data_IF_177913610263
#
_entry.id   IF_177913610263
#
_cell.length_a   1.000
_cell.length_b   1.000
_cell.length_c   1.000
_cell.angle_alpha   90.00
_cell.angle_beta   90.00
_cell.angle_gamma   90.00
#
_symmetry.space_group_name_H-M   'P 1'
#
loop_
_entity.id
_entity.type
_entity.pdbx_description
1 polymer ?
#
# COMPACT_ATOMS: atom_id res chain seq x y z
N UNK A 1 58.94 20.14 -15.43
CA UNK A 1 57.24 20.39 -15.34
C UNK A 1 57.53 20.75 -13.68
N UNK A 2 57.10 21.63 -13.19
CA UNK A 2 56.96 22.02 -11.99
C UNK A 2 55.17 21.49 -11.29
N UNK A 3 55.15 20.52 -10.69
CA UNK A 3 54.04 19.83 -10.56
C UNK A 3 54.41 20.89 -9.34
N UNK A 4 52.78 21.90 -8.78
CA UNK A 4 52.56 22.44 -8.70
C UNK A 4 51.56 21.48 -7.09
N UNK A 5 52.58 21.30 -5.70
CA UNK A 5 52.00 20.83 -4.50
C UNK A 5 51.52 22.14 -4.35
N UNK A 6 49.95 21.58 -4.14
CA UNK A 6 49.44 22.25 -4.01
C UNK A 6 48.93 22.94 -2.05
N UNK A 7 48.64 23.35 -1.75
CA UNK A 7 48.98 23.85 -0.54
C UNK A 7 48.28 23.18 0.85
N UNK A 8 48.56 23.08 1.67
CA UNK A 8 47.77 22.59 2.23
C UNK A 8 46.15 23.41 2.81
N UNK A 9 46.26 24.44 2.60
CA UNK A 9 44.89 25.10 2.77
C UNK A 9 43.75 25.35 1.51
N UNK A 10 44.79 24.88 0.01
CA UNK A 10 43.74 24.56 -0.98
C UNK A 10 43.50 22.78 -0.75
N UNK A 11 44.50 21.92 -0.41
CA UNK A 11 43.68 20.89 -0.02
C UNK A 11 42.71 20.31 0.63
N UNK A 12 42.85 21.74 1.72
CA UNK A 12 41.71 20.91 2.92
C UNK A 12 40.36 21.99 2.43
N UNK A 13 40.56 23.21 1.45
CA UNK A 13 38.78 23.75 0.94
C UNK A 13 38.66 22.20 0.08
N UNK A 14 39.48 21.95 -1.01
CA UNK A 14 39.01 20.21 -2.01
C UNK A 14 38.26 19.49 -1.04
N UNK A 15 38.84 19.10 0.33
CA UNK A 15 38.22 17.93 1.13
C UNK A 15 36.82 18.96 1.50
N UNK A 16 36.45 19.73 2.43
CA UNK A 16 35.79 20.42 2.41
C UNK A 16 34.68 20.60 1.72
N UNK A 17 34.84 20.95 0.62
CA UNK A 17 34.29 21.12 -0.95
C UNK A 17 33.68 19.74 -0.95
N UNK A 18 34.15 18.69 -1.41
CA UNK A 18 33.88 16.89 -1.13
C UNK A 18 33.15 16.62 -0.17
N UNK A 19 33.46 17.26 0.87
CA UNK A 19 32.57 16.78 2.08
C UNK A 19 30.82 17.54 2.26
N UNK A 20 31.28 18.31 1.89
CA UNK A 20 29.59 19.20 0.98
C UNK A 20 29.25 18.60 0.31
N UNK A 21 29.91 18.11 -1.01
CA UNK A 21 28.55 17.02 -2.24
C UNK A 21 28.21 15.95 -1.44
N UNK A 22 29.05 14.92 -1.08
CA UNK A 22 28.65 14.15 -0.38
C UNK A 22 27.37 14.28 1.10
N UNK A 23 27.38 15.40 1.47
CA UNK A 23 26.50 15.55 2.18
C UNK A 23 25.15 16.12 1.74
N UNK A 24 24.93 16.99 1.10
CA UNK A 24 24.15 17.24 -0.08
C UNK A 24 23.55 15.97 -0.61
N UNK A 25 24.62 14.82 -1.12
CA UNK A 25 23.69 14.03 -1.96
C UNK A 25 23.01 12.68 -1.04
N UNK A 26 23.47 13.30 0.34
CA UNK A 26 22.46 12.01 1.55
C UNK A 26 21.66 12.44 1.97
N UNK A 27 21.43 14.13 1.82
CA UNK A 27 20.35 15.13 2.10
C UNK A 27 19.22 14.40 1.28
N UNK A 28 19.65 14.08 -0.27
CA UNK A 28 18.80 14.30 -1.24
C UNK A 28 18.10 12.70 -1.10
N UNK A 29 18.92 11.72 -0.53
CA UNK A 29 18.50 10.45 -0.66
C UNK A 29 17.34 10.74 0.49
N UNK A 30 17.78 11.10 2.02
CA UNK A 30 16.80 10.89 2.80
C UNK A 30 15.71 11.19 2.48
N UNK A 31 15.46 13.20 2.03
CA UNK A 31 14.44 13.16 1.28
C UNK A 31 13.28 12.35 0.80
N UNK A 32 14.28 11.48 -0.28
CA UNK A 32 13.48 10.98 -1.25
C UNK A 32 12.77 9.36 -0.25
N UNK A 33 13.67 9.21 0.35
CA UNK A 33 13.31 8.16 0.95
C UNK A 33 12.21 8.35 2.23
N UNK A 34 12.32 9.63 2.55
CA UNK A 34 10.96 9.89 3.09
C UNK A 34 9.93 9.62 2.74
N UNK A 35 9.85 10.47 1.49
CA UNK A 35 8.39 10.30 0.57
C UNK A 35 8.41 8.91 0.18
N UNK A 36 9.23 8.08 -0.59
CA UNK A 36 8.58 6.69 -0.58
C UNK A 36 8.12 5.84 0.61
N UNK A 37 8.85 6.14 1.94
CA UNK A 37 8.10 5.13 2.97
C UNK A 37 7.00 5.80 3.92
N UNK A 38 6.61 7.21 3.20
CA UNK A 38 5.47 7.91 3.73
C UNK A 38 4.14 7.46 3.05
N UNK A 39 4.61 7.44 1.62
CA UNK A 39 3.55 6.65 0.65
C UNK A 39 3.82 5.19 0.11
N UNK A 40 4.29 4.31 1.08
CA UNK A 40 4.67 3.18 0.28
C UNK A 40 3.24 1.83 0.93
N UNK A 41 2.27 2.84 2.29
CA UNK A 41 1.14 2.16 2.49
C UNK A 41 0.65 3.42 3.23
N UNK A 42 -0.85 3.11 3.10
CA UNK A 42 -2.08 3.43 3.44
C UNK A 42 -3.09 2.93 4.12
N UNK A 43 -3.59 2.31 5.24
CA UNK A 43 -4.48 1.80 5.68
C UNK A 43 -5.31 2.41 6.81
N UNK A 44 -6.98 2.21 6.61
CA UNK A 44 -7.65 2.91 7.78
C UNK A 44 -9.00 3.07 7.25
N UNK A 45 -9.73 3.87 7.99
CA UNK A 45 -10.94 3.68 7.62
C UNK A 45 -11.47 4.80 6.13
N UNK A 46 -12.26 4.97 5.39
CA UNK A 46 -12.04 5.51 4.28
C UNK A 46 -12.72 7.07 4.60
N UNK A 47 -13.40 7.30 5.39
CA UNK A 47 -13.17 8.90 5.81
C UNK A 47 -12.01 9.36 6.64
N UNK A 48 -11.24 8.94 7.08
CA UNK A 48 -10.15 9.27 8.17
C UNK A 48 -8.85 8.88 7.04
N UNK A 49 -8.63 8.79 6.16
CA UNK A 49 -7.44 8.54 4.91
C UNK A 49 -6.49 9.48 4.54
N UNK A 50 -7.02 10.77 4.48
CA UNK A 50 -6.46 11.59 4.08
C UNK A 50 -5.45 12.02 5.29
N UNK A 51 -6.46 12.18 6.71
CA UNK A 51 -5.97 12.44 8.06
C UNK A 51 -4.68 11.63 7.89
N UNK A 52 -5.10 10.12 7.81
CA UNK A 52 -3.82 9.14 8.30
C UNK A 52 -2.46 9.45 7.38
N UNK A 53 -2.76 9.34 6.22
CA UNK A 53 -1.67 10.38 5.58
C UNK A 53 -0.86 11.41 5.61
N UNK A 54 -1.11 11.99 5.91
CA UNK A 54 -0.57 13.46 6.37
C UNK A 54 -0.04 13.15 7.99
N UNK A 55 -0.23 12.56 8.57
CA UNK A 55 0.43 11.89 9.82
C UNK A 55 1.44 11.12 9.84
N UNK A 56 1.51 10.20 8.69
CA UNK A 56 2.60 9.66 8.29
C UNK A 56 3.62 10.24 7.87
N UNK A 57 3.10 11.47 6.50
CA UNK A 57 4.17 11.84 5.98
C UNK A 57 4.54 12.81 7.25
N UNK A 58 4.19 13.75 8.11
CA UNK A 58 4.69 14.60 9.39
C UNK A 58 5.97 13.52 9.99
N UNK A 59 5.53 12.08 10.22
CA UNK A 59 5.80 11.34 11.00
C UNK A 59 7.18 10.80 10.81
N UNK A 60 6.95 10.68 9.44
CA UNK A 60 8.08 9.92 8.59
C UNK A 60 9.14 11.20 8.16
N UNK A 61 8.86 12.27 8.15
CA UNK A 61 9.58 13.63 7.71
C UNK A 61 10.50 13.71 9.35
N UNK A 62 10.35 13.35 10.16
CA UNK A 62 10.81 13.54 11.62
C UNK A 62 12.20 12.87 11.67
N UNK A 63 12.01 11.44 10.95
CA UNK A 63 12.80 10.40 11.28
C UNK A 63 14.58 10.56 10.50
N UNK A 64 15.31 9.83 10.78
CA UNK A 64 16.30 9.57 10.60
C UNK A 64 16.60 8.55 9.67
N UNK A 65 17.80 8.74 8.52
CA UNK A 65 18.11 7.96 7.87
C UNK A 65 18.16 5.98 8.08
N UNK A 66 18.78 5.92 9.49
CA UNK A 66 18.37 4.40 9.94
C UNK A 66 16.86 4.26 10.15
N UNK A 67 16.09 4.93 10.53
CA UNK A 67 15.25 4.16 10.70
C UNK A 67 14.05 4.34 9.62
N UNK A 68 14.35 4.61 8.56
CA UNK A 68 13.33 4.94 7.43
C UNK A 68 13.69 3.70 6.54
N UNK A 69 15.28 3.14 6.62
CA UNK A 69 16.23 2.39 5.86
C UNK A 69 15.37 1.06 6.82
N UNK A 70 15.10 0.54 8.18
CA UNK A 70 14.60 -0.30 8.62
C UNK A 70 13.33 -0.56 7.89
N UNK A 71 12.00 0.99 8.07
CA UNK A 71 10.56 0.58 7.72
C UNK A 71 10.65 0.48 5.83
N UNK A 72 11.56 0.77 4.99
CA UNK A 72 11.68 0.64 4.08
C UNK A 72 11.99 -1.10 3.88
N UNK A 73 13.00 -1.79 4.66
CA UNK A 73 13.46 -2.92 4.26
C UNK A 73 11.94 -4.26 4.70
N UNK A 74 11.06 -3.24 5.70
CA UNK A 74 10.33 -3.98 6.14
C UNK A 74 9.09 -4.09 5.70
N UNK A 75 8.29 -2.90 5.15
CA UNK A 75 7.13 -2.64 4.33
C UNK A 75 7.08 -2.32 2.83
N UNK A 76 8.25 -1.66 2.02
CA UNK A 76 8.71 -1.31 0.71
C UNK A 76 9.01 -2.39 0.31
N UNK A 77 10.22 -3.01 0.33
CA UNK A 77 10.65 -4.02 -0.37
C UNK A 77 9.79 -5.33 0.33
N UNK A 78 9.54 -6.68 -0.92
CA UNK A 78 9.34 -7.80 -0.21
C UNK A 78 10.39 -8.91 -1.25
N UNK A 79 10.32 -9.95 -1.04
CA UNK A 79 10.89 -11.53 -1.24
C UNK A 79 9.83 -12.13 -2.33
N UNK A 80 8.85 -11.86 -2.00
CA UNK A 80 7.72 -12.40 -3.11
C UNK A 80 6.29 -11.95 -3.36
N UNK A 81 5.59 -12.56 -4.50
CA UNK A 81 4.12 -11.95 -4.08
C UNK A 81 3.55 -11.63 -3.18
N UNK A 82 2.89 -10.59 -2.65
CA UNK A 82 2.25 -10.30 -1.59
C UNK A 82 1.33 -11.27 -0.93
N UNK A 83 2.19 -11.84 0.06
CA UNK A 83 1.31 -12.29 1.11
C UNK A 83 0.29 -11.79 1.31
N UNK A 84 -0.98 -12.50 1.57
CA UNK A 84 -2.41 -11.57 2.13
C UNK A 84 -2.37 -11.30 3.19
N UNK A 85 -1.96 -10.14 3.47
CA UNK A 85 -1.71 -9.79 5.11
C UNK A 85 -3.15 -9.66 5.83
N UNK A 86 -3.45 -10.74 6.82
CA UNK A 86 -5.00 -10.55 7.28
C UNK A 86 -5.88 -9.00 8.01
N UNK A 87 -6.31 -8.75 7.49
CA UNK A 87 -7.11 -7.18 7.70
C UNK A 87 -6.81 -7.21 9.16
N UNK A 88 -6.38 -6.06 9.63
CA UNK A 88 -6.61 -5.51 11.45
C UNK A 88 -7.67 -6.32 12.11
N UNK A 89 -7.06 -6.62 13.33
CA UNK A 89 -8.26 -7.16 14.27
C UNK A 89 -9.68 -5.97 14.99
N UNK A 90 -9.23 -4.62 14.60
CA UNK A 90 -9.85 -3.70 14.57
C UNK A 90 -11.03 -2.79 13.66
N UNK A 91 -11.15 -3.75 12.70
CA UNK A 91 -11.71 -3.31 11.36
C UNK A 91 -13.63 -3.22 12.24
N UNK A 92 -13.88 -2.63 12.41
CA UNK A 92 -15.48 -2.14 12.94
C UNK A 92 -15.90 -2.27 11.52
N UNK A 93 -17.17 -3.06 11.94
CA UNK A 93 -18.38 -3.56 11.46
C UNK A 93 -19.05 -2.37 10.54
N UNK A 94 -19.00 -1.59 11.10
CA UNK A 94 -20.16 -0.18 10.48
C UNK A 94 -19.46 0.58 9.35
N UNK A 95 -17.55 0.77 9.36
CA UNK A 95 -17.38 1.66 8.98
C UNK A 95 -16.51 1.08 7.85
N UNK A 96 -16.63 1.64 6.26
CA UNK A 96 -15.70 1.19 5.69
C UNK A 96 -13.82 1.34 5.28
N UNK A 97 -13.15 0.28 5.42
CA UNK A 97 -12.36 0.33 5.40
C UNK A 97 -11.24 0.24 4.21
N UNK A 98 -10.26 0.78 4.53
CA UNK A 98 -9.67 0.83 2.78
C UNK A 98 -8.28 0.19 3.08
N UNK A 99 -7.64 -0.48 2.64
CA UNK A 99 -6.14 -0.72 2.56
C UNK A 99 -4.87 -0.54 1.48
N UNK A 100 -3.91 -0.34 1.07
CA UNK A 100 -3.22 -0.21 -0.18
C UNK A 100 -1.60 0.06 0.49
N UNK A 101 -0.91 -0.98 -0.09
CA UNK A 101 0.42 -0.93 -0.17
C UNK A 101 1.07 -1.61 -1.34
N UNK A 102 2.36 -0.59 -1.42
CA UNK A 102 2.85 -0.70 -3.00
C UNK A 102 4.57 -1.29 -2.52
N UNK A 103 5.04 -2.68 -3.38
CA UNK A 103 6.31 -2.60 -2.65
C UNK A 103 6.81 -3.17 -3.92
N UNK A 104 8.20 -2.88 -3.59
CA UNK A 104 9.65 -3.53 -4.93
C UNK A 104 9.80 -4.95 -4.44
N UNK A 105 9.21 -5.46 -5.35
CA UNK A 105 9.82 -6.97 -5.46
C UNK A 105 11.37 -7.37 -5.76
N UNK A 106 11.94 -7.96 -4.89
CA UNK A 106 13.54 -8.43 -5.80
C UNK A 106 13.33 -9.83 -4.82
N UNK A 107 14.22 -10.23 -5.90
CA UNK A 107 14.65 -11.61 -5.60
C UNK A 107 15.27 -11.80 -4.33
N UNK A 108 15.42 -13.28 -3.93
CA UNK A 108 16.07 -13.39 -2.44
C UNK A 108 17.66 -12.81 -2.31
N UNK A 109 18.55 -13.61 -3.59
CA UNK A 109 19.87 -12.88 -3.46
C UNK A 109 19.79 -10.96 -3.31
N UNK A 110 19.13 -10.51 -4.45
CA UNK A 110 18.89 -8.85 -4.06
C UNK A 110 18.39 -8.59 -2.84
N UNK A 111 17.39 -9.14 -2.83
CA UNK A 111 17.02 -8.86 -1.54
C UNK A 111 17.73 -8.27 -0.23
N UNK A 112 19.04 -9.36 0.28
CA UNK A 112 20.44 -9.63 0.79
C UNK A 112 20.67 -8.83 0.91
N UNK A 113 21.17 -8.67 -0.40
CA UNK A 113 22.13 -7.40 -0.68
C UNK A 113 21.83 -6.21 -1.28
N UNK A 114 20.71 -5.67 -0.93
CA UNK A 114 20.19 -4.33 -0.91
C UNK A 114 20.27 -4.16 1.02
N UNK A 115 19.73 -5.28 1.32
CA UNK A 115 19.88 -4.52 2.72
C UNK A 115 21.10 -4.54 3.76
N UNK A 116 21.89 -5.28 3.04
CA UNK A 116 23.71 -5.16 3.45
C UNK A 116 23.89 -3.81 3.05
N UNK A 117 23.80 -3.17 1.92
CA UNK A 117 24.23 -2.41 1.10
C UNK A 117 23.38 -0.69 1.86
N UNK A 118 22.71 -1.23 2.12
CA UNK A 118 21.73 0.00 2.95
C UNK A 118 21.97 -0.13 4.03
N UNK A 119 22.53 -0.73 4.78
CA UNK A 119 23.37 -0.50 6.18
C UNK A 119 24.73 -0.10 6.38
N UNK A 120 25.24 -0.08 4.91
CA UNK A 120 26.80 0.26 5.05
C UNK A 120 26.02 1.89 5.07
N UNK A 121 25.58 2.07 3.64
CA UNK A 121 25.36 3.85 3.44
C UNK A 121 24.68 4.18 4.90
N UNK A 122 24.20 4.09 6.29
CA UNK A 122 23.84 4.34 7.01
C UNK A 122 25.01 4.19 7.95
N UNK A 123 25.64 3.21 7.70
CA UNK A 123 27.29 3.30 8.56
C UNK A 123 28.38 4.46 8.11
N UNK A 124 28.25 4.76 6.41
CA UNK A 124 28.85 6.02 6.18
C UNK A 124 28.07 7.01 5.96
N UNK A 125 27.47 7.31 6.48
CA UNK A 125 26.54 8.71 6.72
C UNK A 125 27.00 9.02 8.49
N UNK A 126 27.07 8.16 9.04
CA UNK A 126 28.08 8.33 10.26
C UNK A 126 29.35 8.65 10.88
N UNK A 127 29.95 7.53 9.83
CA UNK A 127 31.28 8.09 9.16
C UNK A 127 31.77 9.82 8.84
N UNK A 128 31.19 9.93 7.86
CA UNK A 128 31.09 11.42 7.25
C UNK A 128 31.01 12.85 8.80
N UNK A 129 30.05 12.13 9.28
CA UNK A 129 29.10 13.09 9.92
C UNK A 129 30.21 12.83 11.32
N UNK A 130 30.57 12.17 11.92
CA UNK A 130 30.92 12.19 13.29
C UNK A 130 32.33 11.49 13.03
N UNK A 131 32.63 10.72 12.55
CA UNK A 131 33.93 9.95 12.82
C UNK A 131 35.43 11.01 11.51
N UNK A 132 34.94 11.85 10.77
CA UNK A 132 35.42 11.39 9.44
C UNK A 132 36.87 12.71 10.07
N UNK A 133 36.69 13.45 10.65
CA UNK A 133 38.28 14.44 11.20
C UNK A 133 38.89 13.20 12.52
N UNK A 134 38.24 11.90 12.59
CA UNK A 134 39.31 11.37 13.66
C UNK A 134 39.97 10.44 12.61
N UNK A 135 39.55 10.50 11.75
CA UNK A 135 40.27 9.37 10.81
C UNK A 135 41.23 10.08 10.09
N UNK A 136 40.96 10.95 9.70
CA UNK A 136 41.75 12.15 8.26
C UNK A 136 42.63 13.58 9.01
N UNK A 137 43.78 13.55 8.94
CA UNK A 137 44.45 14.12 9.51
C UNK A 137 44.34 15.49 8.70
N UNK A 138 43.66 16.70 8.53
CA UNK A 138 43.24 17.62 7.36
C UNK A 138 44.25 18.43 7.44
N UNK A 139 45.47 18.37 9.18
CA UNK A 139 46.60 19.57 8.43
C UNK A 139 47.64 19.41 7.94
N UNK A 140 47.61 17.99 7.78
CA UNK A 140 48.95 17.10 6.72
C UNK A 140 48.81 16.77 5.05
N UNK A 141 48.99 17.31 4.56
CA UNK A 141 49.03 16.89 2.87
C UNK A 141 48.51 15.75 2.40
N UNK A 142 49.04 14.59 3.37
CA UNK A 142 48.64 12.97 2.63
C UNK A 142 47.61 12.34 3.62
N UNK A 143 47.44 13.21 4.70
CA UNK A 143 45.66 13.43 5.06
C UNK A 143 44.86 13.65 4.26
N UNK A 144 45.02 15.08 3.94
CA UNK A 144 44.05 15.70 2.65
C UNK A 144 44.08 14.97 1.57
N UNK A 145 44.92 14.42 1.00
CA UNK A 145 44.74 12.87 -0.19
C UNK A 145 44.23 11.89 0.18
N UNK A 146 44.33 11.22 1.08
CA UNK A 146 43.46 10.47 1.46
C UNK A 146 41.75 10.72 1.47
N UNK A 147 42.22 11.79 2.58
CA UNK A 147 40.59 12.17 3.09
C UNK A 147 39.53 12.47 1.43
N UNK A 148 40.52 12.98 0.66
CA UNK A 148 39.51 13.54 -0.87
C UNK A 148 39.25 12.00 -1.80
N UNK A 149 40.44 10.85 -1.72
CA UNK A 149 40.06 9.62 -2.20
C UNK A 149 39.04 9.01 -2.34
N UNK A 150 39.11 8.93 -0.42
CA UNK A 150 37.74 8.54 0.53
C UNK A 150 36.31 8.84 0.20
N UNK A 151 36.42 10.62 0.09
CA UNK A 151 35.20 11.15 0.08
C UNK A 151 34.75 10.93 -1.84
N UNK A 152 35.33 10.50 -2.80
CA UNK A 152 35.17 10.21 -3.93
C UNK A 152 34.74 9.11 -3.74
N UNK A 153 35.23 7.96 -3.49
CA UNK A 153 34.67 6.94 -3.17
C UNK A 153 33.28 6.73 -2.75
N UNK A 154 33.22 7.15 -1.61
CA UNK A 154 31.89 7.57 -0.57
C UNK A 154 30.87 8.35 -1.78
N UNK A 155 31.33 9.67 -2.43
CA UNK A 155 30.08 10.00 -3.27
C UNK A 155 29.40 8.76 -4.01
N UNK A 156 30.83 8.11 -4.46
CA UNK A 156 30.21 7.19 -6.12
C UNK A 156 29.19 6.00 -5.42
N UNK A 157 29.41 5.90 -3.85
CA UNK A 157 28.36 4.39 -2.93
C UNK A 157 27.27 5.23 -3.02
N UNK A 158 27.23 6.77 -2.55
CA UNK A 158 25.72 7.17 -2.33
C UNK A 158 24.97 8.03 -3.36
N UNK A 159 25.65 7.80 -4.39
CA UNK A 159 25.16 8.46 -6.22
C UNK A 159 24.51 7.45 -6.38
N UNK A 160 24.97 5.90 -6.23
CA UNK A 160 24.58 4.35 -6.98
C UNK A 160 23.57 4.45 -5.93
N UNK A 161 23.27 4.51 -4.58
CA UNK A 161 21.99 4.54 -4.10
C UNK A 161 20.92 5.12 -4.16
N UNK A 162 21.34 6.88 -4.26
CA UNK A 162 20.16 7.09 -4.90
C UNK A 162 19.76 6.99 -6.20
N UNK A 163 20.70 6.78 -7.32
CA UNK A 163 20.11 6.53 -8.29
C UNK A 163 19.16 5.21 -8.14
N UNK A 164 19.52 4.04 -7.64
CA UNK A 164 18.67 3.13 -7.07
C UNK A 164 17.15 3.42 -6.58
N UNK A 165 16.98 4.32 -5.26
CA UNK A 165 16.11 4.61 -5.19
C UNK A 165 14.97 5.33 -5.60
N UNK A 166 16.44 6.61 -6.68
CA UNK A 166 14.85 7.49 -7.51
C UNK A 166 14.39 6.32 -8.47
N UNK A 167 15.06 5.59 -8.68
CA UNK A 167 14.32 4.29 -9.84
C UNK A 167 13.10 3.85 -8.99
N UNK A 168 13.03 3.21 -8.07
CA UNK A 168 11.80 2.80 -7.02
C UNK A 168 11.12 3.25 -6.91
N UNK A 169 11.41 5.05 -6.38
CA UNK A 169 10.35 6.24 -6.51
C UNK A 169 9.23 6.67 -7.44
N UNK A 170 10.20 6.08 -8.95
CA UNK A 170 9.19 6.54 -9.99
C UNK A 170 8.64 5.20 -10.36
N UNK A 171 8.60 4.13 -10.30
CA UNK A 171 8.16 3.12 -10.44
C UNK A 171 6.90 2.74 -9.48
N UNK A 172 7.18 2.90 -8.85
CA UNK A 172 5.96 3.68 -7.19
C UNK A 172 5.08 4.26 -7.68
N UNK A 173 5.36 5.28 -8.15
CA UNK A 173 5.01 6.70 -8.61
C UNK A 173 3.94 6.20 -9.99
N UNK A 174 3.85 5.33 -11.10
CA UNK A 174 4.05 4.81 -12.19
C UNK A 174 2.61 3.70 -11.37
N UNK A 175 2.86 3.16 -10.53
CA UNK A 175 1.73 2.13 -10.00
C UNK A 175 1.13 3.00 -9.16
N UNK A 176 0.74 3.63 -8.51
CA UNK A 176 -0.02 5.10 -8.15
C UNK A 176 -1.00 5.54 -8.75
N UNK A 177 -0.34 5.91 -10.21
CA UNK A 177 -1.22 6.52 -10.71
C UNK A 177 -2.10 5.55 -12.13
N UNK A 178 -1.26 4.50 -12.12
CA UNK A 178 -2.01 3.17 -12.82
C UNK A 178 -3.64 2.68 -11.91
N UNK A 179 -2.90 3.01 -10.50
CA UNK A 179 -3.88 1.75 -9.46
C UNK A 179 -5.07 3.38 -9.40
N UNK A 180 -4.82 4.73 -9.41
CA UNK A 180 -5.83 6.05 -9.20
C UNK A 180 -6.94 5.60 -10.38
N UNK A 181 -6.09 5.57 -11.43
CA UNK A 181 -7.00 4.85 -13.05
C UNK A 181 -8.13 4.47 -13.12
N UNK A 182 -7.13 2.88 -12.41
CA UNK A 182 -8.50 2.01 -12.28
C UNK A 182 -9.26 1.67 -11.14
N UNK A 183 -9.22 2.89 -10.28
CA UNK A 183 -10.53 3.01 -9.36
C UNK A 183 -11.02 3.97 -10.16
N UNK A 184 -10.73 4.70 -10.97
CA UNK A 184 -11.87 6.08 -11.39
C UNK A 184 -12.56 4.67 -12.33
N UNK A 185 -12.12 3.62 -12.89
CA UNK A 185 -12.87 2.88 -14.15
C UNK A 185 -13.82 2.60 -13.29
N UNK A 186 -14.62 2.24 -14.45
CA UNK A 186 -16.37 1.49 -14.38
C UNK A 186 -16.24 -0.24 -13.45
N UNK A 187 -14.92 -0.89 -14.28
CA UNK A 187 -14.26 -2.40 -13.48
C UNK A 187 -14.04 -2.34 -12.26
N UNK A 188 -13.41 -1.29 -11.62
CA UNK A 188 -13.29 -1.01 -10.06
C UNK A 188 -14.70 -0.92 -9.63
N UNK A 189 -15.70 -0.36 -9.83
CA UNK A 189 -16.90 -0.13 -9.74
C UNK A 189 -17.46 -1.60 -9.33
N UNK A 190 -17.45 -2.30 -10.23
CA UNK A 190 -18.14 -3.46 -10.26
C UNK A 190 -17.51 -4.67 -9.28
N UNK A 191 -16.25 -4.28 -9.20
CA UNK A 191 -15.85 -4.80 -8.10
C UNK A 191 -15.78 -4.48 -6.55
N UNK A 192 -16.01 -3.19 -6.31
CA UNK A 192 -16.16 -2.90 -5.42
C UNK A 192 -17.71 -2.75 -4.70
N UNK A 193 -18.71 -2.35 -5.87
CA UNK A 193 -20.07 -2.16 -5.39
C UNK A 193 -21.50 -3.27 -5.49
N UNK A 194 -20.46 -4.09 -6.91
CA UNK A 194 -21.19 -5.42 -7.04
C UNK A 194 -20.65 -6.34 -6.99
N UNK A 195 -19.07 -6.70 -6.40
CA UNK A 195 -18.09 -7.53 -5.96
C UNK A 195 -17.90 -8.64 -6.99
N UNK A 196 -17.88 -7.95 -8.29
CA UNK A 196 -17.63 -8.77 -9.56
C UNK A 196 -16.03 -8.26 -10.06
N UNK A 197 -15.43 -9.70 -9.67
CA UNK A 197 -14.21 -9.08 -10.46
C UNK A 197 -14.04 -9.50 -11.70
N UNK A 198 -12.72 -8.84 -11.68
CA UNK A 198 -12.20 -8.78 -13.33
C UNK A 198 -12.15 -10.35 -14.24
N UNK A 199 -12.40 -11.27 -13.51
CA UNK A 199 -12.18 -12.19 -14.33
C UNK A 199 -13.88 -12.88 -14.79
N UNK A 200 -15.31 -12.01 -13.75
CA UNK A 200 -16.18 -12.28 -14.35
C UNK A 200 -17.23 -12.79 -13.01
N UNK A 201 -15.81 -13.67 -12.29
CA UNK A 201 -16.76 -14.24 -10.73
C UNK A 201 -16.83 -13.61 -9.89
N UNK A 202 -18.07 -14.20 -9.19
CA UNK A 202 -19.01 -12.97 -7.79
C UNK A 202 -18.18 -13.53 -6.29
N UNK A 203 -17.52 -12.41 -6.29
CA UNK A 203 -17.77 -12.42 -4.71
C UNK A 203 -18.81 -12.44 -3.60
N UNK A 204 -19.45 -13.45 -3.65
CA UNK A 204 -21.06 -13.28 -3.01
C UNK A 204 -21.46 -12.92 -1.46
N UNK A 205 -20.24 -12.97 -0.88
CA UNK A 205 -20.59 -12.54 0.72
C UNK A 205 -20.52 -10.55 0.89
N UNK A 206 -19.48 -9.85 -0.52
CA UNK A 206 -20.04 -8.63 0.01
C UNK A 206 -20.23 -8.32 -1.55
N UNK A 207 -21.05 -8.83 -2.68
CA UNK A 207 -21.83 -8.92 -3.38
C UNK A 207 -23.06 -7.88 -3.30
N UNK A 208 -22.84 -6.38 -4.17
CA UNK A 208 -24.28 -5.55 -4.19
C UNK A 208 -25.54 -6.60 -3.94
N UNK A 209 -25.81 -7.65 -4.59
CA UNK A 209 -27.34 -8.56 -4.41
C UNK A 209 -27.16 -8.61 -3.04
N UNK A 210 -26.28 -9.43 -2.93
CA UNK A 210 -26.42 -9.86 -1.39
C UNK A 210 -26.76 -9.10 -0.19
N UNK A 211 -25.73 -7.75 -0.30
CA UNK A 211 -26.03 -6.30 0.54
C UNK A 211 -27.73 -6.23 0.46
N UNK A 212 -28.29 -5.83 -0.67
CA UNK A 212 -29.55 -5.74 -1.29
C UNK A 212 -30.92 -6.82 -0.36
N UNK A 213 -30.10 -7.69 -0.35
CA UNK A 213 -30.90 -9.08 0.18
C UNK A 213 -31.24 -8.95 1.98
N UNK A 214 -29.80 -8.20 2.21
CA UNK A 214 -29.66 -8.41 3.47
C UNK A 214 -30.30 -7.11 4.66
N UNK A 215 -30.52 -6.43 3.54
CA UNK A 215 -30.99 -4.98 4.13
C UNK A 215 -32.18 -5.69 3.88
N UNK A 216 -32.91 -5.92 2.76
CA UNK A 216 -34.55 -5.73 2.60
C UNK A 216 -35.16 -6.87 4.03
N UNK A 217 -33.94 -7.44 4.19
CA UNK A 217 -34.19 -8.82 5.25
C UNK A 217 -34.18 -7.98 7.15
N UNK A 218 -33.68 -6.60 7.13
CA UNK A 218 -33.28 -5.93 8.17
C UNK A 218 -34.92 -5.22 8.16
N UNK A 219 -35.21 -4.80 7.02
CA UNK A 219 -36.52 -3.58 6.94
C UNK A 219 -37.94 -4.20 6.86
N UNK A 220 -37.77 -5.90 6.31
CA UNK A 220 -38.95 -6.61 5.66
C UNK A 220 -39.33 -7.78 6.67
N UNK A 221 -38.27 -8.14 7.07
CA UNK A 221 -38.19 -9.68 8.11
C UNK A 221 -39.41 -9.69 9.17
N UNK A 222 -40.21 -10.53 9.17
CA UNK A 222 -41.34 -10.77 10.29
C UNK A 222 -41.34 -12.25 10.45
N UNK A 223 -41.16 -11.94 11.95
CA UNK A 223 -40.41 -13.52 12.50
C UNK A 223 -39.18 -14.16 12.15
N UNK A 224 -38.20 -13.38 12.10
CA UNK A 224 -37.24 -13.29 11.47
C UNK A 224 -36.96 -14.23 10.36
N UNK A 225 -37.57 -14.24 9.60
CA UNK A 225 -38.05 -14.30 7.83
C UNK A 225 -38.98 -12.98 7.21
N UNK A 226 -37.84 -13.25 6.07
CA UNK A 226 -38.51 -12.35 4.66
C UNK A 226 -39.16 -13.09 3.66
N UNK A 227 -40.28 -12.25 2.95
CA UNK A 227 -40.79 -12.87 1.82
C UNK A 227 -40.02 -12.55 0.29
N UNK A 228 -40.13 -13.23 -0.37
CA UNK A 228 -38.74 -12.77 -1.19
C UNK A 228 -39.71 -12.01 -2.45
N UNK A 229 -40.88 -12.70 -2.32
CA UNK A 229 -41.01 -11.50 -3.57
C UNK A 229 -41.64 -9.81 -3.04
N UNK A 230 -41.63 -9.45 -1.97
CA UNK A 230 -41.66 -8.63 -1.46
C UNK A 230 -40.27 -7.69 -1.10
N UNK A 231 -39.39 -8.47 -0.76
CA UNK A 231 -37.69 -8.14 -0.75
C UNK A 231 -37.53 -7.74 -2.44
N UNK A 232 -37.56 -8.35 -3.63
CA UNK A 232 -37.93 -7.95 -4.98
C UNK A 232 -38.04 -6.63 -4.80
N UNK A 233 -39.36 -6.57 -4.88
CA UNK A 233 -40.23 -5.21 -5.10
C UNK A 233 -39.77 -4.29 -4.48
N UNK A 234 -39.37 -4.41 -2.93
CA UNK A 234 -38.29 -3.58 -2.62
C UNK A 234 -36.95 -2.95 -3.37
N UNK A 235 -36.08 -3.84 -3.77
CA UNK A 235 -34.74 -3.86 -3.77
C UNK A 235 -34.83 -3.25 -5.28
N UNK A 236 -36.08 -3.93 -6.34
CA UNK A 236 -36.30 -2.98 -7.61
C UNK A 236 -36.63 -1.63 -7.18
N UNK A 237 -37.34 -1.34 -6.37
CA UNK A 237 -37.66 0.04 -6.36
C UNK A 237 -36.35 1.05 -6.30
N UNK A 238 -35.80 0.35 -4.92
CA UNK A 238 -34.76 1.18 -4.22
C UNK A 238 -33.33 1.33 -5.02
N UNK A 239 -32.73 -0.09 -5.60
CA UNK A 239 -31.96 -0.22 -6.43
C UNK A 239 -32.03 -0.94 -7.59
N UNK A 240 -32.38 0.22 -8.64
CA UNK A 240 -32.88 -0.45 -10.02
C UNK A 240 -31.64 -1.89 -10.91
N UNK A 241 -30.43 -1.17 -10.49
CA UNK A 241 -29.48 -2.06 -11.46
C UNK A 241 -29.04 -2.89 -10.71
N UNK A 242 -29.32 -3.46 -9.60
CA UNK A 242 -29.42 -4.87 -8.77
C UNK A 242 -30.15 -5.70 -9.56
N UNK A 243 -29.95 -6.41 -10.40
CA UNK A 243 -30.44 -7.67 -11.17
C UNK A 243 -29.62 -9.05 -11.04
N UNK A 244 -30.76 -10.08 -11.27
CA UNK A 244 -29.76 -11.00 -11.02
C UNK A 244 -29.19 -11.43 -12.18
N UNK A 245 -29.42 -10.78 -13.33
CA UNK A 245 -28.88 -10.97 -14.50
C UNK A 245 -26.98 -10.32 -14.38
N UNK A 246 -27.11 -9.68 -13.89
CA UNK A 246 -25.31 -9.03 -13.51
C UNK A 246 -24.77 -9.80 -13.01
N UNK A 247 -25.47 -10.82 -12.36
CA UNK A 247 -24.24 -11.66 -11.61
C UNK A 247 -24.56 -13.28 -12.25
N UNK A 248 -25.03 -13.14 -13.30
CA UNK A 248 -25.12 -14.20 -14.07
C UNK A 248 -26.38 -15.27 -13.55
N UNK A 249 -27.17 -14.60 -12.82
CA UNK A 249 -28.65 -15.53 -12.54
C UNK A 249 -29.30 -15.11 -13.23
N UNK A 250 -30.10 -16.17 -13.95
CA UNK A 250 -31.70 -16.06 -14.09
C UNK A 250 -32.61 -15.58 -13.25
N UNK A 251 -32.38 -15.78 -12.19
CA UNK A 251 -33.48 -14.92 -11.31
C UNK A 251 -33.01 -14.98 -9.89
N UNK A 252 -34.24 -14.51 -8.68
CA UNK A 252 -33.59 -13.99 -7.28
C UNK A 252 -33.56 -15.60 -6.68
N UNK A 253 -33.96 -16.16 -7.27
CA UNK A 253 -33.78 -17.94 -6.21
C UNK A 253 -32.78 -18.41 -6.43
N UNK A 254 -32.09 -18.33 -7.93
CA UNK A 254 -31.21 -18.80 -8.36
C UNK A 254 -29.73 -17.57 -7.87
N UNK A 255 -29.81 -16.14 -7.09
CA UNK A 255 -28.68 -15.68 -6.55
C UNK A 255 -28.86 -16.29 -5.24
N UNK A 256 -30.01 -16.76 -4.74
CA UNK A 256 -29.84 -17.22 -2.93
C UNK A 256 -29.21 -18.68 -3.75
N UNK A 257 -29.41 -19.22 -3.89
CA UNK A 257 -28.54 -21.02 -4.44
C UNK A 257 -27.37 -20.56 -4.66
N UNK A 258 -26.71 -19.92 -5.25
CA UNK A 258 -25.46 -19.61 -5.57
C UNK A 258 -24.67 -18.74 -4.72
N UNK A 259 -25.33 -17.75 -4.00
CA UNK A 259 -24.66 -17.17 -2.87
C UNK A 259 -24.17 -18.49 -1.22
N UNK A 260 -25.12 -19.27 -1.44
CA UNK A 260 -25.04 -20.14 -0.22
C UNK A 260 -25.33 -19.49 1.21
N UNK A 261 -25.70 -18.46 1.42
CA UNK A 261 -25.36 -16.99 2.31
C UNK A 261 -26.65 -16.88 3.12
N UNK A 262 -27.86 -17.90 2.57
CA UNK A 262 -29.03 -17.50 3.18
C UNK A 262 -30.01 -19.25 3.95
N UNK A 263 -30.51 -18.79 4.51
CA UNK A 263 -31.16 -20.22 4.70
C UNK A 263 -33.29 -19.76 3.58
N UNK A 264 -33.33 -20.74 2.93
CA UNK A 264 -34.60 -20.75 1.85
C UNK A 264 -35.71 -22.03 2.64
N UNK A 265 -36.85 -21.59 2.88
CA UNK A 265 -38.19 -22.31 3.46
C UNK A 265 -39.24 -22.04 2.30
N UNK A 266 -39.76 -22.70 1.29
CA UNK A 266 -41.44 -22.94 0.77
C UNK A 266 -42.28 -23.13 1.27
N UNK A 267 -43.31 -22.29 1.17
CA UNK A 267 -44.57 -22.91 1.63
C UNK A 267 -45.87 -22.45 0.85
N UNK A 268 -46.30 -23.58 0.48
CA UNK A 268 -47.68 -23.35 -0.32
C UNK A 268 -48.89 -22.68 0.61
N UNK A 269 -49.54 -21.64 -0.45
CA UNK A 269 -50.58 -21.54 0.40
C UNK A 269 -51.79 -22.43 -0.37
N UNK A 270 -52.54 -22.48 0.88
CA UNK A 270 -53.58 -23.39 0.03
C UNK A 270 -55.13 -22.82 -0.51
N UNK A 271 -55.27 -21.28 -0.14
CA UNK A 271 -56.17 -20.32 -0.54
C UNK A 271 -55.25 -19.60 -1.98
N UNK A 272 -54.28 -19.42 -2.17
CA UNK A 272 -53.87 -18.49 -3.89
C UNK A 272 -53.28 -19.35 -4.75
N UNK A 273 -53.09 -20.67 -4.34
CA UNK A 273 -52.75 -21.37 -5.28
C UNK A 273 -50.98 -21.21 -5.97
N UNK A 274 -50.13 -20.06 -4.63
CA UNK A 274 -48.99 -20.15 -5.11
C UNK A 274 -48.01 -20.39 -4.13
N UNK A 275 -46.87 -21.11 -4.64
CA UNK A 275 -45.74 -21.26 -3.53
C UNK A 275 -45.07 -19.62 -2.95
N UNK A 276 -45.06 -19.60 -1.47
CA UNK A 276 -44.23 -18.30 -1.54
C UNK A 276 -42.92 -18.98 -0.75
N UNK A 277 -42.00 -18.39 -1.25
CA UNK A 277 -40.19 -18.42 -0.70
C UNK A 277 -40.01 -17.28 -0.08
N UNK A 278 -39.79 -18.42 1.28
CA UNK A 278 -38.81 -16.83 2.45
C UNK A 278 -37.24 -17.03 2.31
N UNK A 279 -36.67 -16.12 3.03
CA UNK A 279 -35.49 -16.16 3.38
C UNK A 279 -35.12 -15.91 4.26
N UNK A 280 -34.10 -15.84 4.97
CA UNK A 280 -33.00 -15.52 6.25
C UNK A 280 -31.38 -15.51 5.94
N UNK A 281 -30.78 -14.53 6.87
CA UNK A 281 -29.67 -15.13 7.22
C UNK A 281 -29.45 -16.24 7.93
N UNK A 282 -28.31 -16.66 8.06
CA UNK A 282 -28.56 -18.02 9.14
C UNK A 282 -27.60 -17.61 10.68
N UNK A 283 -28.53 -18.14 11.37
CA UNK A 283 -28.24 -17.78 12.79
C UNK A 283 -26.59 -17.82 13.42
N UNK A 284 -26.10 -16.94 13.43
CA UNK A 284 -24.90 -17.64 14.44
C UNK A 284 -24.99 -18.53 15.72
N UNK A 285 -24.30 -19.95 15.36
CA UNK A 285 -24.37 -20.12 16.92
C UNK A 285 -23.41 -19.94 17.14
#
# INVERSE_FOLDING_TARGET
MNETVDSVPELQQTVQRKLGRCMLRLQQYELLLKAVVAESEISGPADRLLAIRDERRASTHKQTLGALVSQLTEGALSRSSMAEREPADDVSPDRAWFSMRYQIELPEQQFSDTHAALKELVALRNELVHHFLQRFDLWDPAGCEAAEQHLDGSYETIDGHYLTLHTWARSLGEARTEMASFMQSQAFHEVLVNGIWLDGSVHWPSSGVVSCLREAERLLACDGWTVLSEAIRWITKTYPDQTPKRYGCSSWRHVLHEAKLFDVRKEVQVDAGGAVVWYRSPVAH
#
